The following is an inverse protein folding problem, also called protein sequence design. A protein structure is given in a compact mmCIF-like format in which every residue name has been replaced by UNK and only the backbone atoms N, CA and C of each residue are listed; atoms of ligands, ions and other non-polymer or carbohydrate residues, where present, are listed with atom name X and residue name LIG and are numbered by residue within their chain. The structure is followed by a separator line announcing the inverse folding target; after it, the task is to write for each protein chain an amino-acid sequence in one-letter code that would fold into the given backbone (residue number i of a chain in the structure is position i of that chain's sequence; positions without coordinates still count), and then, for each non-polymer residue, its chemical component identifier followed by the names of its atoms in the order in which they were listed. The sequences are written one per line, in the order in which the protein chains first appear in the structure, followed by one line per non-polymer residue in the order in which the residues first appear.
data_IF_832210846182
#
_entry.id   IF_832210846182
#
_cell.length_a   1.000
_cell.length_b   1.000
_cell.length_c   1.000
_cell.angle_alpha   90.00
_cell.angle_beta   90.00
_cell.angle_gamma   90.00
#
_symmetry.space_group_name_H-M   'P 1'
#
loop_
_entity.id
_entity.type
_entity.pdbx_description
1 polymer ?
#
# COMPACT_ATOMS: atom_id res chain seq x y z
N UNK A 1 66.50 37.75 2.95
CA UNK A 1 67.63 36.88 3.93
C UNK A 1 66.61 35.75 4.34
N UNK A 2 66.27 35.03 3.95
CA UNK A 2 67.39 33.84 4.11
C UNK A 2 68.32 33.31 4.90
N UNK A 3 67.46 32.23 5.33
CA UNK A 3 68.60 31.69 6.36
C UNK A 3 69.10 31.78 7.86
N UNK A 4 69.51 30.72 8.88
CA UNK A 4 69.60 29.09 8.98
C UNK A 4 69.76 28.74 10.08
N UNK A 5 69.12 28.01 10.89
CA UNK A 5 69.76 26.71 11.53
C UNK A 5 68.18 25.62 11.83
N UNK A 6 68.29 24.38 11.58
CA UNK A 6 69.39 23.05 11.67
C UNK A 6 69.59 23.29 13.02
N UNK A 7 69.41 22.22 13.79
CA UNK A 7 69.12 20.50 13.26
C UNK A 7 68.28 19.96 14.88
N UNK A 8 67.27 19.08 15.08
CA UNK A 8 68.26 17.75 15.11
C UNK A 8 66.89 16.62 15.38
N UNK A 9 66.87 15.02 14.73
CA UNK A 9 66.13 14.23 14.78
C UNK A 9 65.96 13.45 15.99
N UNK A 10 65.06 13.03 16.43
CA UNK A 10 64.34 11.03 17.05
C UNK A 10 63.80 11.05 16.81
N UNK A 11 63.69 9.87 15.81
CA UNK A 11 62.49 9.15 15.83
C UNK A 11 62.29 8.05 16.88
N UNK A 12 60.62 8.16 16.90
CA UNK A 12 59.82 6.51 17.42
C UNK A 12 58.80 6.67 16.75
N UNK A 13 58.52 5.60 15.94
CA UNK A 13 57.44 4.96 15.30
C UNK A 13 56.26 4.79 16.65
N UNK A 14 55.36 5.50 16.41
CA UNK A 14 54.28 4.92 17.00
C UNK A 14 52.75 5.32 16.63
N UNK A 15 52.48 3.57 15.98
CA UNK A 15 50.77 3.57 15.19
C UNK A 15 50.02 4.15 15.69
N UNK A 16 49.32 4.83 14.75
CA UNK A 16 48.16 5.59 15.03
C UNK A 16 46.76 4.52 14.73
N UNK A 17 46.04 4.51 15.64
CA UNK A 17 44.91 3.53 15.53
C UNK A 17 43.82 4.84 15.81
N UNK A 18 43.41 5.57 14.91
CA UNK A 18 42.32 6.06 15.13
C UNK A 18 41.15 5.33 15.06
N UNK A 19 40.18 5.64 16.01
CA UNK A 19 39.16 4.61 16.12
C UNK A 19 38.12 6.22 15.19
N UNK A 20 37.93 5.74 14.01
CA UNK A 20 37.00 6.24 12.78
C UNK A 20 35.54 5.54 13.04
N UNK A 21 34.20 6.86 14.09
CA UNK A 21 33.13 5.81 14.08
C UNK A 21 32.65 5.60 12.61
N UNK A 22 32.86 4.76 11.83
CA UNK A 22 31.74 4.71 10.86
C UNK A 22 30.53 3.96 11.05
N UNK A 23 29.84 5.27 11.29
CA UNK A 23 28.44 4.98 10.73
C UNK A 23 28.39 3.96 9.65
N UNK A 24 27.82 2.73 9.65
CA UNK A 24 27.76 1.92 8.56
C UNK A 24 26.55 2.10 8.14
N UNK A 25 26.33 2.88 7.41
CA UNK A 25 24.48 2.69 6.52
C UNK A 25 24.91 1.58 5.70
N UNK A 26 24.61 0.18 5.90
CA UNK A 26 24.59 -1.16 5.34
C UNK A 26 23.36 -0.55 4.69
N UNK A 27 24.20 -0.06 3.10
CA UNK A 27 22.94 -0.21 1.58
C UNK A 27 23.43 -1.62 1.71
N UNK A 28 22.98 -2.33 2.21
CA UNK A 28 22.52 -4.24 1.91
C UNK A 28 21.75 -4.50 0.63
N UNK A 29 22.66 -3.79 -0.44
CA UNK A 29 22.28 -4.57 -1.93
C UNK A 29 21.57 -6.10 -1.44
N UNK A 30 20.67 -6.02 -0.71
CA UNK A 30 20.20 -7.78 -0.73
C UNK A 30 19.33 -8.05 -2.02
N UNK A 31 20.55 -9.46 -2.22
CA UNK A 31 20.44 -10.45 -3.02
C UNK A 31 19.16 -10.65 -2.11
N UNK A 32 18.50 -11.39 -3.38
CA UNK A 32 16.35 -11.50 -3.16
C UNK A 32 17.01 -12.92 -1.94
N UNK A 33 16.10 -12.69 -0.79
CA UNK A 33 15.68 -13.72 -0.07
C UNK A 33 16.62 -14.17 1.32
N UNK A 34 17.87 -13.51 1.19
CA UNK A 34 18.35 -14.02 2.44
C UNK A 34 18.53 -13.06 4.00
N UNK A 35 17.18 -13.34 4.22
CA UNK A 35 16.78 -12.63 5.57
C UNK A 35 15.96 -14.12 6.67
N UNK A 36 16.06 -13.92 7.81
CA UNK A 36 15.84 -15.02 8.86
C UNK A 36 14.08 -15.47 7.84
N UNK A 37 13.84 -16.68 7.83
CA UNK A 37 13.00 -16.61 7.31
C UNK A 37 11.37 -17.14 7.93
N UNK A 38 12.20 -16.96 9.99
CA UNK A 38 11.32 -17.18 10.56
C UNK A 38 11.39 -16.30 11.42
N UNK A 39 10.08 -15.59 12.02
CA UNK A 39 10.45 -14.49 12.86
C UNK A 39 8.99 -15.18 14.06
N UNK A 40 8.96 -14.98 15.10
CA UNK A 40 7.65 -15.28 16.35
C UNK A 40 7.96 -14.51 17.22
N UNK A 41 6.84 -13.77 17.84
CA UNK A 41 6.92 -13.88 19.61
C UNK A 41 6.01 -14.22 20.52
N UNK A 42 5.20 -14.14 21.66
CA UNK A 42 4.54 -14.79 22.46
C UNK A 42 3.27 -14.78 21.47
N UNK A 43 2.84 -13.99 20.69
CA UNK A 43 1.51 -14.33 20.29
C UNK A 43 1.39 -14.63 18.49
N UNK A 44 2.46 -14.99 17.61
CA UNK A 44 2.18 -15.30 16.61
C UNK A 44 3.71 -15.76 15.92
N UNK A 45 3.92 -16.47 14.81
CA UNK A 45 4.45 -17.09 14.50
C UNK A 45 4.63 -17.38 12.84
N UNK A 46 5.77 -16.28 12.27
CA UNK A 46 5.73 -16.26 10.57
C UNK A 46 6.82 -17.12 10.19
N UNK A 47 6.57 -17.93 8.63
CA UNK A 47 7.73 -18.58 8.17
C UNK A 47 7.42 -18.45 7.10
N UNK A 48 8.62 -18.52 5.93
CA UNK A 48 8.86 -18.65 5.02
C UNK A 48 8.31 -17.22 4.00
N UNK A 49 7.99 -16.11 5.36
CA UNK A 49 7.37 -14.98 4.65
C UNK A 49 8.38 -14.06 3.47
N UNK A 50 9.79 -14.13 3.57
CA UNK A 50 10.71 -13.46 2.40
C UNK A 50 11.34 -14.49 1.42
N UNK A 51 10.77 -13.84 -0.03
CA UNK A 51 11.19 -14.88 -1.37
C UNK A 51 10.44 -15.66 -1.50
N UNK A 52 9.02 -15.19 -1.17
CA UNK A 52 8.05 -15.90 -1.48
C UNK A 52 7.56 -16.09 -2.96
N UNK A 53 7.48 -17.34 -3.43
CA UNK A 53 7.12 -17.78 -5.08
C UNK A 53 5.75 -17.11 -4.95
N UNK A 54 5.63 -16.37 -6.60
CA UNK A 54 3.79 -16.20 -6.77
C UNK A 54 4.13 -15.84 -8.42
N UNK A 55 3.18 -16.53 -9.07
CA UNK A 55 2.96 -15.94 -10.56
C UNK A 55 2.87 -14.53 -10.60
N UNK A 56 3.65 -14.22 -11.79
CA UNK A 56 3.81 -12.95 -11.77
C UNK A 56 2.18 -12.32 -12.96
N UNK A 57 1.75 -11.41 -12.12
CA UNK A 57 0.50 -10.94 -12.92
C UNK A 57 0.91 -10.07 -14.26
N UNK A 58 -0.08 -9.79 -15.08
CA UNK A 58 0.33 -9.33 -16.78
C UNK A 58 -0.64 -8.07 -16.53
N UNK A 59 -0.07 -7.25 -16.97
CA UNK A 59 -1.10 -6.52 -17.69
C UNK A 59 -1.25 -6.40 -19.09
N UNK A 60 -2.12 -6.28 -19.67
CA UNK A 60 -2.71 -6.24 -21.29
C UNK A 60 -2.30 -4.61 -21.12
N UNK A 61 -1.73 -4.79 -23.02
CA UNK A 61 -1.59 -3.31 -23.36
C UNK A 61 -2.47 -2.66 -23.27
N UNK A 62 -2.71 -1.28 -23.13
CA UNK A 62 -3.19 -0.52 -23.64
C UNK A 62 -3.31 -0.44 -25.16
N UNK A 63 -4.94 -0.69 -25.69
CA UNK A 63 -5.52 -0.75 -27.38
C UNK A 63 -6.12 1.12 -27.36
N UNK A 64 -6.11 1.30 -28.59
CA UNK A 64 -6.49 2.29 -28.84
C UNK A 64 -8.42 2.67 -28.53
N UNK A 65 -8.53 1.40 -28.28
CA UNK A 65 -9.95 1.38 -28.33
C UNK A 65 -10.37 1.99 -26.47
N UNK A 66 -9.50 1.47 -25.75
CA UNK A 66 -9.63 1.38 -24.79
C UNK A 66 -9.66 3.25 -24.18
N UNK A 67 -8.58 3.96 -25.44
CA UNK A 67 -8.61 5.13 -25.26
C UNK A 67 -10.00 5.96 -25.62
N UNK A 68 -10.39 5.38 -26.60
CA UNK A 68 -11.46 6.07 -27.32
C UNK A 68 -12.61 5.62 -26.20
N UNK A 69 -12.52 4.97 -25.34
CA UNK A 69 -13.87 4.35 -24.45
C UNK A 69 -14.51 5.50 -23.36
N UNK A 70 -12.93 5.86 -23.04
CA UNK A 70 -12.37 7.19 -21.77
C UNK A 70 -12.83 8.17 -22.54
N UNK A 71 -12.94 8.83 -23.81
CA UNK A 71 -12.78 10.25 -24.61
C UNK A 71 -14.28 10.09 -24.86
N UNK A 72 -15.00 8.99 -25.22
CA UNK A 72 -16.72 9.22 -25.41
C UNK A 72 -16.98 8.99 -23.91
N UNK A 73 -16.72 8.67 -22.64
CA UNK A 73 -17.31 9.10 -21.81
C UNK A 73 -17.48 10.33 -21.22
N UNK A 74 -16.11 10.64 -21.28
CA UNK A 74 -15.86 12.06 -20.97
C UNK A 74 -16.51 13.21 -22.13
N UNK A 75 -16.84 13.33 -23.09
CA UNK A 75 -17.56 13.50 -24.39
C UNK A 75 -18.69 13.65 -23.77
N UNK A 76 -19.37 12.32 -23.44
CA UNK A 76 -21.11 12.25 -22.82
C UNK A 76 -21.52 12.93 -21.92
N UNK A 77 -20.42 13.20 -20.68
CA UNK A 77 -20.59 14.04 -19.72
C UNK A 77 -20.76 14.99 -20.29
N UNK A 78 -19.72 15.97 -21.58
CA UNK A 78 -19.42 16.96 -21.56
C UNK A 78 -20.69 17.48 -22.40
N UNK A 79 -21.45 16.82 -23.81
CA UNK A 79 -22.01 16.73 -24.51
C UNK A 79 -23.54 17.17 -23.36
N UNK A 80 -24.00 16.33 -22.63
CA UNK A 80 -25.36 16.44 -21.57
C UNK A 80 -25.05 17.88 -20.47
N UNK A 81 -23.77 17.75 -20.45
CA UNK A 81 -23.92 19.64 -19.84
C UNK A 81 -24.20 20.76 -20.67
N UNK A 82 -23.80 20.27 -21.76
CA UNK A 82 -24.14 21.78 -22.98
C UNK A 82 -25.34 21.77 -23.88
N UNK A 83 -25.81 20.53 -23.35
CA UNK A 83 -27.09 20.28 -24.72
C UNK A 83 -26.71 20.28 -26.04
N UNK A 84 -25.43 19.66 -26.27
CA UNK A 84 -25.48 19.54 -27.56
C UNK A 84 -25.46 17.93 -28.11
N UNK A 85 -25.71 17.26 -29.41
CA UNK A 85 -25.49 16.47 -30.13
C UNK A 85 -24.97 15.15 -29.34
N UNK A 86 -25.15 13.64 -29.03
CA UNK A 86 -24.00 12.80 -28.73
C UNK A 86 -22.97 12.87 -30.07
N UNK A 87 -23.53 12.95 -30.77
CA UNK A 87 -22.31 12.66 -31.87
C UNK A 87 -21.52 13.49 -32.31
N UNK A 88 -21.31 14.65 -30.91
CA UNK A 88 -20.31 15.72 -31.04
C UNK A 88 -19.01 15.36 -31.20
N UNK A 89 -17.88 15.56 -31.88
CA UNK A 89 -16.92 15.27 -31.88
C UNK A 89 -15.59 16.13 -30.96
N UNK A 90 -14.65 15.64 -30.31
CA UNK A 90 -14.16 15.98 -29.25
C UNK A 90 -13.12 17.05 -30.37
N UNK A 91 -12.69 18.46 -29.98
CA UNK A 91 -12.11 19.06 -30.64
C UNK A 91 -10.91 19.92 -29.45
N UNK A 92 -9.68 20.46 -30.46
CA UNK A 92 -8.67 20.82 -29.52
C UNK A 92 -9.14 22.30 -28.47
N UNK A 93 -10.69 22.99 -28.94
CA UNK A 93 -11.00 24.22 -27.93
C UNK A 93 -11.73 23.07 -26.91
N UNK A 94 -12.22 22.04 -27.19
CA UNK A 94 -13.04 21.44 -26.15
C UNK A 94 -12.08 21.29 -24.88
N UNK A 95 -11.21 20.47 -25.23
CA UNK A 95 -10.01 20.17 -24.71
C UNK A 95 -9.55 20.82 -23.63
N UNK A 96 -8.59 22.22 -24.51
CA UNK A 96 -8.11 23.41 -23.58
C UNK A 96 -9.39 23.76 -22.88
N UNK A 97 -10.59 23.87 -22.87
CA UNK A 97 -11.79 24.74 -21.77
C UNK A 97 -12.12 23.74 -21.14
N UNK A 98 -12.24 22.46 -20.87
CA UNK A 98 -12.68 21.54 -20.16
C UNK A 98 -12.19 20.23 -19.90
N UNK A 99 -11.51 19.88 -20.90
CA UNK A 99 -11.17 17.95 -20.74
C UNK A 99 -9.74 18.01 -19.97
N UNK A 100 -9.00 18.85 -20.05
CA UNK A 100 -7.49 18.99 -19.29
C UNK A 100 -7.28 19.95 -18.44
N UNK A 101 -6.55 20.29 -17.94
CA UNK A 101 -5.89 21.22 -17.58
C UNK A 101 -4.74 21.60 -18.00
N UNK A 102 -3.74 20.18 -18.89
CA UNK A 102 -2.27 19.75 -19.03
C UNK A 102 -2.52 20.08 -21.14
N UNK A 103 -3.47 19.21 -21.55
CA UNK A 103 -3.59 19.34 -22.53
C UNK A 103 -4.02 19.96 -23.46
N UNK A 104 -3.49 20.65 -24.49
CA UNK A 104 -3.85 21.71 -25.61
C UNK A 104 -4.36 21.18 -27.09
N UNK A 105 -4.43 19.67 -27.25
CA UNK A 105 -4.62 19.11 -28.50
C UNK A 105 -5.59 17.97 -28.15
N UNK A 106 -5.78 17.42 -28.91
CA UNK A 106 -6.90 15.68 -28.70
C UNK A 106 -6.14 14.91 -28.84
N UNK A 107 -4.88 15.04 -29.40
CA UNK A 107 -4.19 13.99 -29.28
C UNK A 107 -3.07 14.46 -28.13
N UNK A 108 -2.77 14.90 -27.50
CA UNK A 108 -1.69 15.60 -26.29
C UNK A 108 -3.24 14.94 -25.22
N UNK A 109 -4.07 15.15 -25.24
CA UNK A 109 -5.37 14.70 -24.15
C UNK A 109 -5.09 13.03 -24.54
N UNK A 110 -5.30 12.34 -25.50
CA UNK A 110 -5.60 11.01 -25.73
C UNK A 110 -3.81 10.20 -25.36
N UNK A 111 -2.83 11.80 -25.34
CA UNK A 111 -1.53 10.53 -24.58
C UNK A 111 -1.91 10.79 -23.26
N UNK A 112 -2.47 11.82 -22.58
CA UNK A 112 -2.61 11.71 -21.08
C UNK A 112 -3.19 10.61 -20.97
N UNK A 113 -4.70 10.92 -21.31
CA UNK A 113 -5.90 9.26 -21.25
C UNK A 113 -4.87 8.43 -21.28
N UNK A 114 -4.04 7.67 -22.09
CA UNK A 114 -3.33 6.75 -22.47
C UNK A 114 -1.89 6.73 -21.34
N UNK A 115 -1.87 7.38 -20.62
CA UNK A 115 -0.73 7.18 -19.52
C UNK A 115 -1.73 6.84 -18.29
N UNK A 116 -2.36 8.03 -18.17
CA UNK A 116 -3.69 6.84 -16.86
C UNK A 116 -4.54 5.80 -16.85
N UNK A 117 -4.57 5.18 -18.27
CA UNK A 117 -4.51 3.73 -17.88
C UNK A 117 -3.59 2.99 -17.86
N UNK A 118 -2.26 3.51 -18.33
CA UNK A 118 -1.31 2.39 -18.14
C UNK A 118 -0.99 2.45 -16.86
N UNK A 119 -1.01 3.80 -15.82
CA UNK A 119 -0.86 3.67 -14.27
C UNK A 119 -1.76 3.24 -13.67
N UNK A 120 -3.27 2.86 -13.84
CA UNK A 120 -4.13 2.14 -13.51
C UNK A 120 -3.85 0.60 -13.71
N UNK A 121 -3.79 0.40 -14.60
CA UNK A 121 -2.61 -1.37 -14.99
C UNK A 121 -1.64 -1.71 -14.45
N UNK A 122 -0.86 -0.82 -13.89
CA UNK A 122 0.00 -0.93 -12.95
C UNK A 122 0.00 -1.37 -12.04
N UNK A 123 -0.78 -0.38 -11.43
CA UNK A 123 -1.45 -0.09 -9.80
C UNK A 123 -1.96 -1.54 -9.62
N UNK A 124 -2.65 -2.10 -10.34
CA UNK A 124 -3.71 -2.91 -10.30
C UNK A 124 -2.67 -4.39 -10.50
N UNK A 125 -2.06 -4.52 -11.56
CA UNK A 125 -1.25 -5.44 -11.29
C UNK A 125 -0.11 -5.48 -9.72
N UNK A 126 -0.03 -4.18 -9.25
CA UNK A 126 0.97 -4.67 -8.26
C UNK A 126 0.32 -4.66 -6.88
N UNK A 127 -1.42 -4.35 -6.96
CA UNK A 127 -2.45 -4.74 -6.17
C UNK A 127 -2.63 -5.80 -6.33
N UNK A 128 -2.17 -6.94 -7.10
CA UNK A 128 -2.84 -8.16 -7.38
C UNK A 128 -1.65 -9.05 -6.72
N UNK A 129 0.01 -8.52 -7.12
CA UNK A 129 1.00 -9.25 -6.89
C UNK A 129 1.22 -9.29 -5.21
N UNK A 130 0.85 -7.83 -4.82
CA UNK A 130 1.07 -7.71 -3.28
C UNK A 130 -0.01 -8.60 -2.58
N UNK A 131 -1.33 -8.91 -3.14
CA UNK A 131 -2.11 -9.93 -2.43
C UNK A 131 -1.55 -11.06 -2.72
N UNK A 132 -1.29 -11.36 -3.50
CA UNK A 132 -0.75 -12.87 -3.83
C UNK A 132 0.43 -13.16 -3.03
N UNK A 133 1.36 -12.42 -2.30
CA UNK A 133 2.00 -12.47 -1.57
C UNK A 133 1.89 -12.46 -0.18
N UNK A 134 1.29 -11.65 -0.24
CA UNK A 134 0.21 -11.37 1.20
C UNK A 134 -0.16 -13.11 1.81
N UNK A 135 -0.97 -13.41 0.99
CA UNK A 135 -1.93 -14.85 1.22
C UNK A 135 -1.26 -15.76 1.83
N UNK A 136 0.34 -16.03 0.92
CA UNK A 136 1.40 -16.47 0.46
C UNK A 136 1.91 -16.64 2.51
N UNK A 137 1.83 -15.52 3.07
CA UNK A 137 2.49 -14.89 4.35
C UNK A 137 1.80 -15.29 5.15
N UNK A 138 0.42 -15.01 4.85
CA UNK A 138 -0.87 -15.76 6.05
C UNK A 138 -0.71 -16.83 6.05
N UNK A 139 -0.85 -18.01 4.84
CA UNK A 139 -0.62 -19.21 5.02
C UNK A 139 0.23 -19.59 5.65
N UNK A 140 1.61 -18.83 5.32
CA UNK A 140 2.84 -19.54 6.57
C UNK A 140 2.85 -18.88 8.11
N UNK A 141 1.58 -18.55 8.23
CA UNK A 141 2.04 -17.83 9.80
C UNK A 141 0.66 -18.24 10.53
N UNK A 142 0.98 -18.47 11.80
CA UNK A 142 0.40 -19.26 13.04
C UNK A 142 0.08 -18.41 13.79
N UNK A 143 -0.90 -18.10 14.59
CA UNK A 143 -0.78 -17.41 15.78
C UNK A 143 -1.06 -18.36 16.72
N UNK A 144 -0.32 -17.92 17.69
CA UNK A 144 -0.05 -18.71 19.59
C UNK A 144 -1.03 -18.88 20.59
N UNK A 145 -1.30 -17.45 20.47
CA UNK A 145 -2.67 -16.90 21.01
C UNK A 145 -3.15 -15.30 20.71
N UNK A 146 -4.26 -14.73 20.93
CA UNK A 146 -4.21 -14.08 20.47
C UNK A 146 -5.02 -13.03 21.63
N UNK A 147 -4.11 -12.05 21.70
CA UNK A 147 -4.28 -10.41 22.91
C UNK A 147 -5.71 -10.50 22.84
N UNK A 148 -5.89 -10.74 24.46
CA UNK A 148 -7.56 -10.66 24.68
C UNK A 148 -8.27 -9.06 24.69
N UNK A 149 -7.28 -8.34 25.36
CA UNK A 149 -7.98 -7.01 24.90
C UNK A 149 -8.37 -6.44 23.66
N UNK A 150 -7.28 -6.66 22.81
CA UNK A 150 -7.36 -6.26 21.29
C UNK A 150 -8.06 -7.11 20.81
N UNK A 151 -8.09 -8.29 21.16
CA UNK A 151 -9.10 -9.30 19.87
C UNK A 151 -10.65 -8.70 20.20
N UNK A 152 -11.29 -8.09 21.77
CA UNK A 152 -12.64 -7.54 22.15
C UNK A 152 -12.39 -6.11 21.36
N UNK A 153 -11.43 -5.96 21.11
CA UNK A 153 -11.90 -4.46 20.74
C UNK A 153 -12.21 -4.44 19.08
N UNK A 154 -11.40 -5.36 18.61
CA UNK A 154 -11.39 -5.86 17.03
C UNK A 154 -13.07 -6.15 16.73
N UNK A 155 -13.27 -7.27 17.34
CA UNK A 155 -15.00 -7.80 17.60
C UNK A 155 -15.70 -6.26 17.51
N UNK A 156 -15.10 -6.03 18.84
CA UNK A 156 -16.68 -4.39 19.22
C UNK A 156 -16.43 -3.63 17.88
N UNK A 157 -15.37 -3.11 16.95
CA UNK A 157 -15.28 -2.67 15.80
C UNK A 157 -16.50 -2.70 15.16
N UNK A 158 -15.93 -4.58 14.24
CA UNK A 158 -17.11 -5.06 13.86
C UNK A 158 -18.97 -4.93 14.30
N UNK A 159 -18.84 -5.26 15.06
CA UNK A 159 -19.96 -4.71 15.96
C UNK A 159 -20.79 -3.24 16.27
N UNK A 160 -19.98 -2.46 15.84
CA UNK A 160 -20.16 -1.52 15.53
C UNK A 160 -20.49 -1.01 13.94
N UNK A 161 -19.76 -1.33 13.33
CA UNK A 161 -19.60 -1.39 11.95
C UNK A 161 -21.32 -1.87 11.39
N UNK A 162 -21.52 -3.29 11.81
CA UNK A 162 -22.82 -3.77 11.34
C UNK A 162 -23.71 -2.98 12.20
N UNK A 163 -23.44 -2.05 13.20
CA UNK A 163 -24.96 -1.40 13.82
C UNK A 163 -24.98 -0.59 13.00
N UNK A 164 -24.13 0.35 12.47
CA UNK A 164 -23.95 1.44 11.65
C UNK A 164 -24.80 1.09 10.00
N UNK A 165 -24.73 0.22 9.78
CA UNK A 165 -25.59 -0.45 8.64
C UNK A 165 -26.73 -0.91 8.64
N UNK A 166 -27.01 -1.45 9.99
CA UNK A 166 -28.30 -1.70 10.05
C UNK A 166 -29.47 -0.93 10.19
N UNK A 167 -28.43 0.48 11.08
CA UNK A 167 -29.28 1.71 11.45
C UNK A 167 -29.26 2.46 9.44
N UNK A 168 -28.65 2.42 8.94
CA UNK A 168 -29.03 2.77 7.37
C UNK A 168 -30.01 2.65 6.87
N UNK A 169 -29.70 0.79 6.97
CA UNK A 169 -31.06 0.33 6.32
C UNK A 169 -32.35 -0.05 7.52
N UNK A 170 -32.28 1.19 8.12
CA UNK A 170 -33.67 1.15 8.79
C UNK A 170 -33.74 -0.01 9.38
N UNK A 171 -32.79 -1.05 10.02
CA UNK A 171 -33.09 -2.02 10.73
C UNK A 171 -32.70 -2.13 11.92
N UNK A 172 -33.41 -2.78 12.87
CA UNK A 172 -32.69 -3.40 14.36
C UNK A 172 -31.54 -4.36 14.15
N UNK A 173 -30.19 -4.01 14.52
CA UNK A 173 -29.31 -5.03 14.45
C UNK A 173 -29.28 -6.80 14.62
N UNK A 174 -30.19 -6.93 15.41
CA UNK A 174 -30.16 -8.17 15.09
C UNK A 174 -31.04 -9.09 14.00
N UNK A 175 -32.06 -8.04 13.73
CA UNK A 175 -32.79 -8.39 12.36
C UNK A 175 -32.23 -7.99 10.79
N UNK A 176 -30.79 -7.38 11.13
CA UNK A 176 -29.92 -7.28 10.21
C UNK A 176 -28.78 -8.13 9.74
N UNK A 177 -28.45 -8.35 10.84
CA UNK A 177 -27.27 -9.59 11.16
C UNK A 177 -28.42 -11.16 10.67
N UNK A 178 -29.41 -11.64 10.96
CA UNK A 178 -29.84 -12.00 10.71
C UNK A 178 -30.86 -12.19 8.94
N UNK A 179 -30.59 -10.79 8.34
CA UNK A 179 -31.25 -10.41 6.77
C UNK A 179 -29.92 -11.15 6.29
N UNK A 180 -28.52 -10.59 6.86
CA UNK A 180 -27.66 -11.14 5.76
C UNK A 180 -26.79 -12.50 5.83
N UNK A 181 -27.62 -13.12 7.20
CA UNK A 181 -27.55 -14.66 7.42
C UNK A 181 -25.94 -14.16 8.31
N UNK A 182 -25.87 -13.74 8.87
CA UNK A 182 -24.18 -13.48 9.88
C UNK A 182 -24.76 -13.93 11.46
N UNK A 183 -23.73 -14.22 12.25
CA UNK A 183 -23.61 -14.70 13.43
C UNK A 183 -22.72 -14.06 14.14
N UNK A 184 -22.96 -14.33 15.89
CA UNK A 184 -22.23 -13.68 16.55
C UNK A 184 -20.46 -14.44 16.23
N UNK A 185 -20.52 -16.01 16.09
CA UNK A 185 -19.39 -16.62 15.74
C UNK A 185 -18.85 -16.29 14.75
N UNK A 186 -19.36 -16.09 13.24
CA UNK A 186 -18.65 -15.13 12.09
C UNK A 186 -17.95 -13.77 12.39
N UNK A 187 -18.58 -12.85 13.61
CA UNK A 187 -17.68 -11.92 13.76
C UNK A 187 -16.48 -11.82 14.79
N UNK A 188 -16.31 -13.44 15.51
CA UNK A 188 -15.67 -13.36 16.13
C UNK A 188 -14.32 -14.56 15.20
N UNK A 189 -14.64 -14.92 14.11
CA UNK A 189 -13.71 -15.64 13.68
C UNK A 189 -13.51 -14.64 12.60
N UNK A 190 -14.08 -13.01 11.90
CA UNK A 190 -13.24 -12.42 11.82
C UNK A 190 -12.36 -11.20 12.23
N UNK A 191 -12.65 -11.36 13.69
CA UNK A 191 -11.97 -10.30 14.58
C UNK A 191 -10.34 -11.22 14.95
N UNK A 192 -10.43 -12.08 14.42
CA UNK A 192 -9.09 -13.32 14.99
C UNK A 192 -8.89 -13.24 13.37
N UNK A 193 -9.47 -13.37 12.89
CA UNK A 193 -9.00 -13.16 11.08
C UNK A 193 -8.05 -11.48 10.95
N UNK A 194 -9.05 -11.00 11.62
CA UNK A 194 -8.00 -9.48 11.14
C UNK A 194 -7.07 -8.95 12.30
N UNK A 195 -6.85 -9.33 13.49
CA UNK A 195 -6.09 -9.52 14.28
C UNK A 195 -4.94 -10.02 14.06
N UNK A 196 -4.93 -11.57 13.31
CA UNK A 196 -3.99 -12.33 12.96
C UNK A 196 -2.93 -11.24 11.88
N UNK A 197 -4.09 -10.83 10.90
CA UNK A 197 -3.06 -9.96 9.74
C UNK A 197 -2.49 -8.86 10.53
N UNK A 198 -3.21 -8.17 11.25
CA UNK A 198 -2.25 -6.79 12.17
C UNK A 198 -1.01 -7.62 13.11
N UNK A 199 -1.32 -8.68 13.51
CA UNK A 199 0.27 -9.44 14.47
C UNK A 199 1.11 -9.73 13.68
N UNK A 200 0.98 -10.20 12.26
CA UNK A 200 1.83 -10.16 11.41
C UNK A 200 2.38 -9.40 10.80
N UNK A 201 1.29 -8.38 10.25
CA UNK A 201 1.97 -7.03 9.78
C UNK A 201 3.10 -6.24 10.84
N UNK A 202 2.51 -6.60 11.83
CA UNK A 202 3.59 -6.12 12.63
C UNK A 202 4.63 -6.55 13.56
N UNK A 203 5.16 -7.63 13.54
CA UNK A 203 6.09 -8.25 13.72
C UNK A 203 7.18 -8.47 12.60
N UNK A 204 6.73 -8.21 11.47
CA UNK A 204 7.51 -8.45 10.34
C UNK A 204 8.12 -6.26 10.51
N UNK A 205 6.89 -5.37 10.66
CA UNK A 205 7.16 -3.94 10.70
C UNK A 205 8.44 -3.98 11.29
N UNK A 206 8.22 -3.80 12.37
CA UNK A 206 9.37 -4.13 14.21
C UNK A 206 10.28 -4.75 13.60
N UNK A 207 10.88 -5.84 13.00
CA UNK A 207 12.05 -6.28 12.58
C UNK A 207 12.64 -5.80 11.38
N UNK A 208 12.18 -4.90 10.29
CA UNK A 208 12.35 -4.68 9.31
C UNK A 208 12.08 -2.93 9.37
N UNK A 209 11.94 -2.19 10.32
CA UNK A 209 11.97 -0.84 10.63
C UNK A 209 10.83 -0.40 9.27
N UNK A 210 9.45 -0.83 9.51
CA UNK A 210 8.52 -0.63 8.02
C UNK A 210 7.53 0.43 8.98
N UNK A 211 7.38 0.68 10.26
CA UNK A 211 6.38 1.44 10.90
C UNK A 211 6.50 2.83 10.15
N UNK A 212 5.64 3.17 9.78
CA UNK A 212 5.91 4.69 9.24
C UNK A 212 6.04 5.65 10.17
N UNK A 213 7.21 6.84 9.54
CA UNK A 213 7.10 8.13 10.75
C UNK A 213 6.02 8.41 10.47
N UNK A 214 6.10 9.85 11.40
CA UNK A 214 4.95 11.07 11.62
C UNK A 214 4.74 11.45 10.00
N UNK A 215 5.39 12.11 9.21
CA UNK A 215 5.39 12.35 8.40
C UNK A 215 4.86 11.72 7.23
N UNK A 216 5.37 10.30 6.98
CA UNK A 216 4.89 9.09 5.92
C UNK A 216 3.52 8.67 6.52
N UNK A 217 3.12 8.58 7.82
CA UNK A 217 1.70 8.17 7.73
C UNK A 217 0.67 9.53 7.51
N UNK A 218 0.91 10.67 7.93
CA UNK A 218 0.53 11.98 7.71
C UNK A 218 -0.14 11.97 5.51
N UNK A 219 1.38 11.87 5.14
CA UNK A 219 1.07 11.64 3.27
C UNK A 219 0.14 10.36 2.88
N UNK A 220 0.21 9.19 4.13
CA UNK A 220 -0.15 8.30 3.80
C UNK A 220 -2.13 8.37 4.09
N UNK A 221 -1.94 9.23 4.95
CA UNK A 221 -3.68 9.29 5.54
C UNK A 221 -4.59 10.81 4.11
N UNK A 222 -3.50 11.44 3.74
CA UNK A 222 -3.87 12.10 2.34
C UNK A 222 -4.52 11.72 1.42
N UNK A 223 -3.17 10.34 1.12
CA UNK A 223 -3.34 9.40 -0.01
C UNK A 223 -4.69 8.75 0.14
N UNK A 224 -4.95 8.03 1.28
CA UNK A 224 -6.24 6.89 1.69
C UNK A 224 -7.62 8.23 1.59
N UNK A 225 -7.80 9.54 1.80
CA UNK A 225 -8.48 10.30 1.95
C UNK A 225 -9.21 10.41 0.22
N UNK A 226 -7.93 11.11 -0.08
CA UNK A 226 -8.12 11.48 -1.84
C UNK A 226 -8.45 9.62 -2.33
N UNK A 227 -8.46 8.70 -2.39
CA UNK A 227 -8.65 7.20 -2.94
C UNK A 227 -10.36 7.32 -2.15
N UNK A 228 -10.11 7.65 -0.75
CA UNK A 228 -11.30 6.95 -0.42
C UNK A 228 -12.82 8.24 -1.06
N UNK A 229 -12.40 9.23 -1.51
CA UNK A 229 -13.12 10.56 -1.78
C UNK A 229 -13.66 10.90 -0.63
N UNK A 230 -12.80 11.46 0.49
CA UNK A 230 -12.91 11.78 1.75
C UNK A 230 -12.54 13.76 1.26
N UNK A 231 -12.81 14.82 1.60
CA UNK A 231 -12.72 15.92 1.58
C UNK A 231 -11.15 16.48 2.38
N UNK A 232 -11.20 15.80 2.95
CA UNK A 232 -9.95 15.95 4.35
C UNK A 232 -9.41 14.57 5.02
N UNK A 233 -8.17 14.63 5.38
CA UNK A 233 -7.83 13.54 6.57
C UNK A 233 -8.47 13.77 7.81
N UNK A 234 -8.93 15.16 8.12
CA UNK A 234 -10.40 15.11 9.30
C UNK A 234 -11.27 14.22 9.51
N UNK A 235 -12.42 14.02 8.17
CA UNK A 235 -13.22 13.53 7.53
C UNK A 235 -13.09 11.96 7.64
N UNK A 236 -12.20 11.35 7.21
CA UNK A 236 -11.46 9.86 7.16
C UNK A 236 -11.17 9.35 8.50
N UNK A 237 -11.05 10.26 9.64
CA UNK A 237 -10.60 9.74 10.79
C UNK A 237 -11.76 10.02 11.62
N UNK A 238 -12.79 10.76 11.18
CA UNK A 238 -13.87 10.67 11.74
C UNK A 238 -14.91 9.58 11.91
N UNK A 239 -14.22 8.36 10.67
CA UNK A 239 -14.69 7.59 10.08
C UNK A 239 -13.81 5.67 10.74
N UNK A 240 -12.97 6.06 10.46
CA UNK A 240 -11.46 5.27 10.81
C UNK A 240 -10.84 5.97 11.84
N UNK A 241 -10.60 4.84 12.35
CA UNK A 241 -10.07 5.42 13.51
C UNK A 241 -8.66 5.62 13.35
N UNK A 242 -7.59 6.67 13.89
CA UNK A 242 -6.51 6.82 13.45
C UNK A 242 -5.38 5.57 13.75
N UNK A 243 -5.63 5.09 14.83
CA UNK A 243 -4.94 4.10 15.33
C UNK A 243 -5.32 2.34 14.01
N UNK A 244 -6.41 2.35 13.40
CA UNK A 244 -6.83 1.38 12.40
C UNK A 244 -6.03 2.22 11.05
N UNK A 245 -6.15 3.08 11.00
CA UNK A 245 -5.71 3.56 9.73
C UNK A 245 -3.82 3.78 10.12
N UNK A 246 -3.39 3.70 11.06
CA UNK A 246 -1.82 3.29 11.18
C UNK A 246 -1.35 2.16 10.97
N UNK A 247 -2.29 1.47 11.39
CA UNK A 247 -2.09 -0.66 11.24
C UNK A 247 -2.22 -0.72 9.89
N UNK A 248 -3.34 0.29 9.26
CA UNK A 248 -3.53 -0.12 7.75
C UNK A 248 -1.83 0.25 6.89
N UNK A 249 -1.79 1.39 7.31
CA UNK A 249 -0.59 1.98 7.22
C UNK A 249 0.56 1.11 7.38
N UNK A 250 1.09 0.53 7.99
CA UNK A 250 2.20 -0.67 8.60
C UNK A 250 1.95 -2.18 7.66
N UNK A 251 0.53 -2.59 7.45
CA UNK A 251 0.64 -3.47 6.63
C UNK A 251 0.70 -3.25 5.06
N UNK A 252 0.41 -2.02 4.68
CA UNK A 252 0.82 -1.68 3.35
C UNK A 252 2.29 -1.58 3.26
N UNK A 253 2.88 -0.90 3.78
CA UNK A 253 4.58 -1.07 4.05
C UNK A 253 4.91 -2.21 3.93
N UNK A 254 4.68 -3.82 5.19
CA UNK A 254 4.92 -4.79 4.58
C UNK A 254 4.67 -5.38 3.39
N UNK A 255 3.39 -5.49 2.82
CA UNK A 255 3.27 -5.56 2.23
C UNK A 255 4.08 -5.55 0.64
N UNK A 256 3.87 -4.03 0.47
CA UNK A 256 4.84 -3.90 -0.26
C UNK A 256 6.87 -4.14 -0.34
N UNK A 257 7.02 -3.92 0.71
CA UNK A 257 7.56 -4.70 1.14
C UNK A 257 8.34 -6.33 0.59
N UNK A 258 7.81 -6.78 1.26
CA UNK A 258 7.06 -8.27 0.91
C UNK A 258 7.02 -8.58 -0.66
N UNK A 259 6.91 -7.84 -1.38
CA UNK A 259 6.40 -7.89 -2.92
C UNK A 259 8.12 -7.59 -3.76
N UNK A 260 8.50 -6.47 -3.46
CA UNK A 260 9.58 -5.58 -4.06
C UNK A 260 10.80 -7.24 -3.94
N UNK A 261 10.71 -8.48 -2.84
CA UNK A 261 11.84 -9.44 -2.63
C UNK A 261 10.92 -10.53 -2.55
N UNK A 262 9.83 -10.68 -3.31
CA UNK A 262 9.25 -12.02 -3.69
C UNK A 262 9.84 -12.55 -5.09
N UNK A 263 9.46 -13.59 -5.54
CA UNK A 263 9.98 -14.56 -6.78
C UNK A 263 9.13 -15.07 -7.30
N UNK A 264 9.14 -14.48 -8.51
CA UNK A 264 8.61 -15.03 -9.88
C UNK A 264 8.34 -16.30 -10.09
N UNK A 265 7.48 -17.02 -10.34
CA UNK A 265 7.66 -18.71 -10.79
C UNK A 265 7.88 -17.90 -12.17
N UNK A 266 9.12 -19.73 -12.64
CA UNK A 266 9.04 -19.33 -14.00
C UNK A 266 7.93 -19.76 -14.56
N UNK A 267 7.48 -18.84 -15.81
CA UNK A 267 6.54 -19.29 -16.57
C UNK A 267 6.23 -20.80 -17.07
N UNK A 268 5.62 -21.44 -16.92
CA UNK A 268 5.44 -22.95 -17.85
C UNK A 268 5.07 -21.97 -18.91
N UNK A 269 5.78 -21.45 -19.39
CA UNK A 269 5.04 -21.33 -21.45
C UNK A 269 4.78 -22.58 -22.18
N UNK A 270 3.41 -22.89 -22.49
CA UNK A 270 3.10 -23.49 -23.25
C UNK A 270 1.93 -23.32 -24.05
#
# INVERSE_FOLDING_TARGET
MIGRHRMMKRKVLTKMTAAVLAGAVLLLTACAGGGPKKLANEYVTVENYQGVEIEKAKAEDVKEEDIDLVVEHMMQGYTAQHDLPEDTQITDEIVKKTMSDTAQTVEEYRQEIKKQIQETKKKAVRTEEETRVWEKVMDNSEVKEYPKDRLKEVKGNLVDLYMTYAQQEGMEYEEYMKAIKMEDADLDEAAKASLKQELVANIIAEKYGLKPSEQDLQKALEDYAAEYKFSSVELLLKTVSEEEMHQMVIRDNVKSWLTDRCKYAESSAK
#
